data_IF_713734614304
#
_entry.id   IF_713734614304
#
_cell.length_a   1.000
_cell.length_b   1.000
_cell.length_c   1.000
_cell.angle_alpha   90.00
_cell.angle_beta   90.00
_cell.angle_gamma   90.00
#
_symmetry.space_group_name_H-M   'P 1'
#
loop_
_entity.id
_entity.type
_entity.pdbx_description
1 polymer ?
#
# COMPACT_ATOMS: atom_id res chain seq x y z
N UNK A 1 13.20 -26.15 -2.72
CA UNK A 1 12.39 -24.70 -3.13
C UNK A 1 12.47 -23.66 -1.96
N UNK A 2 13.52 -23.34 -1.84
CA UNK A 2 13.77 -22.69 -0.33
C UNK A 2 14.35 -20.53 -0.52
N UNK A 3 13.84 -20.26 -1.79
CA UNK A 3 14.95 -18.82 -2.48
C UNK A 3 13.71 -17.71 -2.92
N UNK A 4 12.66 -18.03 -2.56
CA UNK A 4 11.68 -17.11 -3.47
C UNK A 4 10.83 -16.40 -2.20
N UNK A 5 11.19 -16.26 -0.96
CA UNK A 5 10.26 -15.48 0.24
C UNK A 5 10.85 -14.48 0.41
N UNK A 6 12.61 -14.34 0.28
CA UNK A 6 12.93 -13.59 1.54
C UNK A 6 12.90 -12.25 0.19
N UNK A 7 12.95 -12.31 -1.30
CA UNK A 7 12.84 -11.02 -2.11
C UNK A 7 11.69 -10.42 -1.99
N UNK A 8 10.62 -11.13 -1.72
CA UNK A 8 9.37 -10.45 -1.98
C UNK A 8 8.82 -9.89 -0.59
N UNK A 9 9.43 -10.15 0.19
CA UNK A 9 8.93 -9.02 1.79
C UNK A 9 9.71 -7.98 1.97
N UNK A 10 11.08 -7.73 0.97
CA UNK A 10 11.59 -6.58 0.65
C UNK A 10 11.03 -5.60 -0.13
N UNK A 11 10.14 -6.04 -1.05
CA UNK A 11 9.70 -5.34 -1.99
C UNK A 11 8.55 -4.73 -1.28
N UNK A 12 7.00 -5.51 -0.51
CA UNK A 12 6.70 -4.61 0.24
C UNK A 12 7.16 -3.38 1.12
N UNK A 13 8.24 -3.78 1.68
CA UNK A 13 9.01 -2.91 3.33
C UNK A 13 9.36 -1.63 1.86
N UNK A 14 10.04 -1.81 0.99
CA UNK A 14 10.46 -1.08 -0.01
C UNK A 14 9.17 0.12 -0.83
N UNK A 15 8.44 -0.57 -0.94
CA UNK A 15 7.19 0.11 -1.59
C UNK A 15 6.28 1.12 -0.28
N UNK A 16 5.95 0.17 1.25
CA UNK A 16 5.40 1.45 1.72
C UNK A 16 6.80 2.48 2.03
N UNK A 17 7.83 2.01 2.49
CA UNK A 17 8.84 3.51 2.05
C UNK A 17 8.44 5.01 1.01
N UNK A 18 8.26 4.16 -0.23
CA UNK A 18 8.22 4.75 -1.09
C UNK A 18 6.68 5.52 -0.89
N UNK A 19 6.06 5.26 -0.86
CA UNK A 19 4.57 5.44 -0.50
C UNK A 19 4.31 6.29 0.85
N UNK A 20 5.56 6.18 1.88
CA UNK A 20 5.46 7.27 3.08
C UNK A 20 6.27 8.08 2.58
N UNK A 21 7.00 8.40 1.77
CA UNK A 21 7.47 9.77 1.10
C UNK A 21 6.98 10.17 -0.04
N UNK A 22 5.86 9.37 -0.78
CA UNK A 22 4.82 10.40 -1.46
C UNK A 22 3.75 10.93 -1.16
N UNK A 23 3.24 9.80 0.10
CA UNK A 23 1.43 9.92 0.23
C UNK A 23 1.77 9.70 1.98
N UNK A 24 2.54 10.61 3.06
CA UNK A 24 2.47 10.12 4.44
C UNK A 24 1.19 9.73 4.84
N UNK A 25 0.49 11.04 4.45
CA UNK A 25 -0.58 10.72 5.28
C UNK A 25 -1.56 9.84 4.92
N UNK A 26 -1.01 8.20 3.45
CA UNK A 26 -1.77 7.34 3.92
C UNK A 26 -0.75 6.02 4.45
N UNK A 27 -0.15 6.45 5.48
CA UNK A 27 0.99 5.67 6.32
C UNK A 27 -0.34 5.21 7.65
N UNK A 28 -0.51 4.75 8.23
CA UNK A 28 -1.01 4.27 9.75
C UNK A 28 -0.95 3.14 10.33
N UNK A 29 -0.65 3.17 11.23
CA UNK A 29 -0.47 2.06 12.60
C UNK A 29 -1.64 0.92 12.68
N UNK A 30 -0.96 -0.10 12.44
CA UNK A 30 -1.93 -1.37 12.63
C UNK A 30 -1.02 -2.27 13.47
N UNK A 31 -1.79 -2.71 14.36
CA UNK A 31 -1.37 -4.23 15.22
C UNK A 31 -1.08 -5.31 14.20
N UNK A 32 0.24 -5.83 14.40
CA UNK A 32 0.44 -7.11 13.54
C UNK A 32 0.07 -8.21 14.52
N UNK A 33 -0.25 -9.78 13.81
CA UNK A 33 -0.56 -10.37 14.61
C UNK A 33 0.61 -11.43 16.00
N UNK A 34 1.14 -10.09 16.17
CA UNK A 34 2.12 -10.01 17.65
C UNK A 34 1.96 -9.23 18.26
N UNK A 35 0.85 -8.19 18.19
CA UNK A 35 0.07 -6.96 19.02
C UNK A 35 1.25 -6.16 18.96
N UNK A 36 2.21 -6.13 18.39
CA UNK A 36 3.05 -4.96 17.96
C UNK A 36 2.55 -3.77 16.69
N UNK A 37 2.60 -2.87 16.67
CA UNK A 37 2.24 -1.51 16.21
C UNK A 37 3.43 -1.39 15.10
N UNK A 38 2.81 -1.79 13.90
CA UNK A 38 3.46 -1.69 12.91
C UNK A 38 2.92 -0.48 11.20
N UNK A 39 3.70 0.28 10.95
CA UNK A 39 3.44 0.95 9.76
C UNK A 39 2.69 0.06 8.70
N UNK A 40 1.90 0.66 8.35
CA UNK A 40 1.23 -0.48 7.11
C UNK A 40 0.47 1.22 6.15
N UNK A 41 0.08 0.85 5.03
CA UNK A 41 -0.35 1.59 3.83
C UNK A 41 -2.12 1.30 4.01
N UNK A 42 -2.60 2.38 4.08
CA UNK A 42 -4.50 2.51 4.11
C UNK A 42 -4.82 2.75 2.86
N UNK A 43 -4.74 1.54 2.66
CA UNK A 43 -5.62 1.35 0.93
C UNK A 43 -6.25 2.65 0.56
N UNK A 44 -7.36 2.82 1.45
CA UNK A 44 -8.37 3.59 0.76
C UNK A 44 -7.91 5.02 0.98
N UNK A 45 -7.45 5.55 1.58
CA UNK A 45 -6.22 7.29 1.75
C UNK A 45 -5.52 6.75 0.31
N UNK A 46 -4.71 5.83 -0.18
CA UNK A 46 -3.90 5.76 -1.04
C UNK A 46 -4.52 5.99 -2.48
N UNK A 47 -5.73 5.32 -2.22
CA UNK A 47 -7.17 5.47 -3.29
C UNK A 47 -7.55 6.88 -3.66
N UNK A 48 -7.55 7.38 -2.53
CA UNK A 48 -8.46 8.64 -2.99
C UNK A 48 -7.03 10.00 -2.85
N UNK A 49 -5.99 9.61 -2.75
CA UNK A 49 -4.65 10.31 -3.23
C UNK A 49 -4.45 10.15 -4.68
N UNK A 50 -4.59 8.91 -5.22
CA UNK A 50 -4.49 8.45 -6.75
C UNK A 50 -6.26 9.23 -7.14
N UNK A 51 -7.40 9.02 -6.59
CA UNK A 51 -8.42 9.18 -7.33
C UNK A 51 -8.46 10.93 -7.55
N UNK A 52 -7.34 11.47 -6.80
CA UNK A 52 -7.87 13.08 -7.27
C UNK A 52 -6.97 13.70 -7.99
N UNK A 53 -5.97 12.42 -8.92
CA UNK A 53 -5.25 12.38 -10.09
C UNK A 53 -5.72 11.39 -10.84
N UNK A 54 -6.40 10.89 -10.67
CA UNK A 54 -6.79 9.27 -11.44
C UNK A 54 -8.26 9.93 -11.93
N UNK A 55 -7.48 10.94 -12.85
CA UNK A 55 -9.33 10.89 -13.93
C UNK A 55 -9.37 9.64 -14.79
N UNK A 56 -10.87 9.42 -14.12
CA UNK A 56 -11.00 7.80 -14.53
C UNK A 56 -10.78 7.17 -15.79
N UNK A 57 -10.05 6.41 -15.79
CA UNK A 57 -9.96 5.75 -17.17
C UNK A 57 -11.24 4.50 -16.23
N UNK A 58 -12.03 4.90 -17.64
CA UNK A 58 -13.35 4.24 -17.33
C UNK A 58 -12.69 2.34 -17.48
N UNK A 59 -13.53 1.79 -16.22
CA UNK A 59 -13.67 0.72 -16.33
C UNK A 59 -15.67 1.06 -17.08
N UNK A 60 -15.85 1.23 -17.74
CA UNK A 60 -17.19 0.57 -18.21
C UNK A 60 -16.87 -0.91 -18.33
N UNK A 61 -17.48 -1.46 -17.54
CA UNK A 61 -17.76 -2.69 -17.45
C UNK A 61 -19.30 -2.81 -17.83
N UNK A 62 -19.67 -2.96 -19.10
CA UNK A 62 -21.50 -2.78 -19.17
C UNK A 62 -21.69 -3.87 -18.64
N UNK A 63 -22.60 -4.16 -18.02
CA UNK A 63 -23.53 -5.04 -17.39
C UNK A 63 -24.15 -5.26 -18.46
#
# INVERSE_FOLDING_TARGET
MEKMRMESMDIVAKNVEKIEKLFPDCITEARDENGKLQKVVDRDKLLQNFSHKIIGGGYSGTL
#
